data_IF_431990007832
#
_entry.id   IF_431990007832
#
_cell.length_a   1.000
_cell.length_b   1.000
_cell.length_c   1.000
_cell.angle_alpha   90.00
_cell.angle_beta   90.00
_cell.angle_gamma   90.00
#
_symmetry.space_group_name_H-M   'P 1'
#
loop_
_entity.id
_entity.type
_entity.pdbx_description
1 polymer ?
#
# COMPACT_ATOMS: atom_id res chain seq x y z
N UNK A 1 -13.41 -5.16 11.55
CA UNK A 1 -12.68 -3.73 11.29
C UNK A 1 -11.52 -3.77 10.12
N UNK A 2 -12.27 -2.81 9.16
CA UNK A 2 -11.84 -2.66 7.70
C UNK A 2 -9.93 -2.56 7.59
N UNK A 3 -9.40 -3.17 6.92
CA UNK A 3 -7.95 -3.26 6.38
C UNK A 3 -7.80 -3.13 4.90
N UNK A 4 -7.16 -2.30 4.71
CA UNK A 4 -6.55 -1.86 3.29
C UNK A 4 -5.59 -2.35 2.88
N UNK A 5 -5.05 -2.83 1.50
CA UNK A 5 -4.11 -3.08 1.40
C UNK A 5 -3.34 -1.89 0.17
N UNK A 6 -2.15 -2.12 0.20
CA UNK A 6 -1.72 -0.86 -0.39
C UNK A 6 -0.44 -1.31 -1.34
N UNK A 7 -0.97 -1.00 -2.91
CA UNK A 7 0.70 -0.89 -3.45
C UNK A 7 0.63 0.50 -4.03
N UNK A 8 2.04 0.49 -4.77
CA UNK A 8 2.75 1.46 -5.14
C UNK A 8 3.65 1.42 -6.71
N UNK A 9 3.44 1.75 -7.46
CA UNK A 9 4.68 2.00 -8.58
C UNK A 9 5.90 2.50 -7.93
N UNK A 10 6.69 1.80 -7.49
CA UNK A 10 7.92 2.21 -6.38
C UNK A 10 8.98 3.20 -7.59
N UNK A 11 8.85 3.33 -9.37
CA UNK A 11 9.52 3.81 -10.07
C UNK A 11 8.60 5.38 -10.35
N UNK A 12 7.69 5.40 -9.56
CA UNK A 12 7.07 6.77 -9.42
C UNK A 12 7.52 7.53 -8.62
N UNK A 13 8.08 8.69 -8.17
CA UNK A 13 8.54 9.46 -7.27
C UNK A 13 7.17 10.23 -6.55
N UNK A 14 6.00 10.26 -7.41
CA UNK A 14 5.15 11.28 -6.80
C UNK A 14 4.25 9.96 -5.88
N UNK A 15 4.45 8.47 -7.08
CA UNK A 15 3.79 7.94 -6.05
C UNK A 15 4.22 7.23 -4.48
N UNK A 16 5.54 6.89 -4.39
CA UNK A 16 6.06 6.77 -3.42
C UNK A 16 5.72 7.92 -2.25
N UNK A 17 5.85 9.01 -3.00
CA UNK A 17 5.27 10.18 -2.17
C UNK A 17 3.79 10.73 -1.55
N UNK A 18 3.15 10.03 -2.43
CA UNK A 18 1.66 9.64 -2.09
C UNK A 18 1.39 8.62 -0.90
N UNK A 19 2.27 7.58 -0.93
CA UNK A 19 2.04 6.19 -0.35
C UNK A 19 2.88 7.14 1.20
N UNK A 20 3.67 7.48 1.51
CA UNK A 20 4.46 7.95 2.60
C UNK A 20 3.59 8.80 3.25
N UNK A 21 2.58 9.59 2.41
CA UNK A 21 1.25 10.80 3.07
C UNK A 21 0.64 9.68 3.56
N UNK A 22 -0.22 8.67 2.97
CA UNK A 22 -1.25 7.79 3.00
C UNK A 22 -1.02 6.96 4.26
N UNK A 23 0.05 6.15 4.23
CA UNK A 23 0.90 5.53 5.82
C UNK A 23 0.62 6.41 6.36
N UNK A 24 1.50 7.42 6.61
CA UNK A 24 1.48 8.08 8.42
C UNK A 24 -0.06 8.90 8.03
N UNK A 25 -0.77 9.22 7.52
CA UNK A 25 -2.27 9.41 7.91
C UNK A 25 -2.98 7.98 8.39
N UNK A 26 -3.10 7.21 7.96
CA UNK A 26 -3.38 5.89 8.11
C UNK A 26 -2.55 5.26 9.78
N UNK A 27 -1.45 5.42 9.77
CA UNK A 27 -1.18 5.71 11.13
C UNK A 27 -1.65 6.15 12.16
N UNK A 28 -1.94 7.19 12.42
CA UNK A 28 -2.97 8.39 12.89
C UNK A 28 -3.85 7.90 13.61
N UNK A 29 -4.67 7.53 12.08
CA UNK A 29 -5.94 7.06 12.27
C UNK A 29 -6.54 5.85 13.05
N UNK A 30 -4.86 5.41 13.33
CA UNK A 30 -4.88 4.08 13.70
C UNK A 30 -5.81 2.91 13.17
N UNK A 31 -5.62 2.79 11.44
CA UNK A 31 -6.75 2.66 10.56
C UNK A 31 -5.38 1.06 10.44
N UNK A 32 -6.17 -0.12 9.95
CA UNK A 32 -5.22 -1.73 9.71
C UNK A 32 -5.03 -1.27 8.13
N UNK A 33 -3.51 -1.63 8.11
CA UNK A 33 -2.96 -1.55 6.37
C UNK A 33 -2.09 -2.75 6.46
N UNK A 34 -2.03 -3.45 5.05
CA UNK A 34 -0.38 -3.95 4.69
C UNK A 34 -0.12 -3.21 3.47
N UNK A 35 0.82 -3.59 3.53
CA UNK A 35 1.89 -2.63 1.66
C UNK A 35 2.13 -3.75 1.00
N UNK A 36 2.44 -3.46 -0.30
CA UNK A 36 3.06 -4.77 -0.44
C UNK A 36 4.63 -4.57 -0.22
N UNK A 37 5.50 -6.15 -0.44
CA UNK A 37 6.88 -5.62 0.37
C UNK A 37 8.03 -4.75 -0.81
N UNK A 38 7.66 -4.33 -1.86
CA UNK A 38 8.25 -3.14 -2.69
C UNK A 38 8.46 -2.27 -2.57
N UNK A 39 6.71 -1.83 -2.51
CA UNK A 39 6.19 -1.04 -1.79
C UNK A 39 6.61 -0.22 -0.42
N UNK A 40 6.37 -1.70 0.40
CA UNK A 40 7.28 -1.48 1.97
C UNK A 40 8.93 -0.94 2.05
N UNK A 41 9.47 -1.97 1.25
CA UNK A 41 10.94 -1.62 1.12
C UNK A 41 11.12 0.12 1.06
N UNK A 42 10.48 0.47 -0.21
CA UNK A 42 10.91 1.94 -0.78
C UNK A 42 10.47 2.89 -0.32
N UNK A 43 9.39 2.95 0.64
CA UNK A 43 8.88 3.87 1.93
C UNK A 43 9.59 3.80 3.40
N UNK A 44 10.30 2.13 3.68
CA UNK A 44 11.15 1.55 4.79
C UNK A 44 9.90 1.48 6.32
N UNK A 45 8.58 1.07 5.73
CA UNK A 45 7.56 0.99 7.04
C UNK A 45 7.00 -0.78 6.66
N UNK A 46 6.26 -1.00 7.32
CA UNK A 46 5.28 -2.25 7.31
C UNK A 46 3.93 -1.78 8.12
N UNK A 47 3.18 -3.07 7.92
CA UNK A 47 3.22 -4.51 7.87
C UNK A 47 3.07 -4.80 6.63
N UNK A 48 3.80 -5.71 5.91
CA UNK A 48 3.54 -6.15 4.86
C UNK A 48 2.70 -7.57 3.99
N UNK A 49 2.51 -7.79 3.01
CA UNK A 49 1.47 -8.53 2.65
C UNK A 49 2.04 -8.94 1.10
N UNK A 50 2.10 -9.81 0.55
CA UNK A 50 2.47 -9.72 -1.12
C UNK A 50 0.58 -9.61 -1.68
N UNK A 51 0.91 -9.31 -2.65
CA UNK A 51 -0.03 -8.46 -3.78
C UNK A 51 -1.11 -9.80 -3.69
N UNK A 52 -0.61 -10.99 -4.25
CA UNK A 52 -1.34 -12.25 -4.28
C UNK A 52 -2.47 -12.84 -2.99
N UNK A 53 -1.78 -12.31 -2.07
CA UNK A 53 -2.40 -12.61 -0.63
C UNK A 53 -3.04 -11.72 -0.23
N UNK A 54 -3.13 -10.47 -0.65
CA UNK A 54 -4.25 -9.44 -0.31
C UNK A 54 -5.37 -9.61 0.06
N UNK A 55 -6.09 -10.33 -0.59
CA UNK A 55 -7.29 -10.80 -0.92
C UNK A 55 -7.85 -11.73 0.03
N UNK A 56 -7.16 -12.20 1.36
CA UNK A 56 -7.51 -12.70 2.36
C UNK A 56 -7.58 -12.29 3.52
N UNK A 57 -6.75 -10.80 3.62
CA UNK A 57 -6.54 -9.82 4.73
C UNK A 57 -7.10 -8.37 4.38
N UNK A 58 -7.58 -7.85 3.12
CA UNK A 58 -7.71 -6.77 3.02
C UNK A 58 -9.03 -6.81 2.20
N UNK A 59 -9.96 -5.62 3.01
CA UNK A 59 -11.15 -5.14 2.86
C UNK A 59 -11.15 -4.73 1.55
N UNK A 60 -10.21 -3.81 1.44
CA UNK A 60 -9.82 -2.61 0.10
C UNK A 60 -8.33 -2.98 -0.39
N UNK A 61 -8.61 -2.49 -1.55
CA UNK A 61 -6.99 -2.39 -2.37
C UNK A 61 -6.93 -1.02 -2.71
N UNK A 62 -6.24 -0.28 -2.63
CA UNK A 62 -5.43 0.75 -3.08
C UNK A 62 -3.99 0.75 -3.95
N UNK A 63 -4.35 0.98 -5.19
CA UNK A 63 -3.27 1.32 -5.76
C UNK A 63 -2.60 2.66 -6.12
N UNK A 64 -1.95 3.27 -5.93
CA UNK A 64 -0.75 4.22 -6.30
C UNK A 64 0.23 4.59 -6.86
N UNK A 65 -0.65 4.84 -8.59
CA UNK A 65 0.17 4.43 -9.71
C UNK A 65 -0.46 4.89 -10.67
N UNK A 66 -0.18 3.90 -11.69
CA UNK A 66 -1.23 4.01 -13.44
C UNK A 66 -2.31 2.89 -13.41
N UNK A 67 -2.62 2.88 -14.70
CA UNK A 67 -3.23 1.15 -15.05
C UNK A 67 -2.34 -0.27 -14.36
N UNK A 68 -1.53 0.30 -14.73
CA UNK A 68 -0.43 -0.98 -14.90
C UNK A 68 0.10 -1.48 -12.95
N UNK A 69 -0.18 -0.42 -12.14
CA UNK A 69 0.02 -0.70 -10.43
C UNK A 69 -1.75 -1.39 -10.33
N UNK A 70 -2.62 -1.26 -11.00
CA UNK A 70 -3.85 -2.20 -11.13
C UNK A 70 -3.90 -3.97 -11.80
N UNK A 71 -3.42 -3.56 -12.64
CA UNK A 71 -3.38 -5.17 -13.58
C UNK A 71 -2.29 -5.93 -12.69
N UNK A 72 -1.49 -5.69 -11.48
CA UNK A 72 -0.37 -6.58 -11.34
C UNK A 72 -0.96 -7.49 -10.26
#
# INVERSE_FOLDING_TARGET
>A
MMTFGVVANIFRPEAVKATKKLVSWMKSQKIAYFLEPDTAAQIKSGPTLKIDRMHEKCDVFISLGGDGTILR
#
